data_IF_185882514445
#
_entry.id   IF_185882514445
#
_cell.length_a   1.000
_cell.length_b   1.000
_cell.length_c   1.000
_cell.angle_alpha   90.00
_cell.angle_beta   90.00
_cell.angle_gamma   90.00
#
_symmetry.space_group_name_H-M   'P 1'
#
loop_
_entity.id
_entity.type
_entity.pdbx_description
1 polymer ?
#
# COMPACT_ATOMS: atom_id res chain seq x y z
N UNK A 1 -3.03 27.23 1.78
CA UNK A 1 -2.06 26.20 1.02
C UNK A 1 -0.48 26.02 1.83
N UNK A 2 -0.05 26.71 2.45
CA UNK A 2 0.87 26.76 3.49
C UNK A 2 0.90 25.28 4.72
N UNK A 3 -0.36 25.78 5.10
CA UNK A 3 -0.53 24.38 6.43
C UNK A 3 -0.87 23.12 5.98
N UNK A 4 -1.14 23.25 4.46
CA UNK A 4 -1.41 21.59 3.95
C UNK A 4 0.05 20.97 3.74
N UNK A 5 0.82 21.74 3.33
CA UNK A 5 2.16 20.77 2.64
C UNK A 5 3.51 21.23 3.85
N UNK A 6 2.83 21.88 5.14
CA UNK A 6 4.04 22.02 6.11
C UNK A 6 5.04 23.26 5.87
N UNK A 7 4.71 24.39 5.12
CA UNK A 7 5.76 25.55 5.00
C UNK A 7 5.58 26.57 5.49
N UNK A 8 5.94 27.51 5.37
CA UNK A 8 5.45 29.45 5.80
C UNK A 8 5.21 29.68 4.55
N UNK A 9 4.28 30.52 4.70
CA UNK A 9 3.38 31.30 4.12
C UNK A 9 4.41 32.08 2.96
N UNK A 10 5.63 32.93 3.73
CA UNK A 10 6.70 33.25 2.97
C UNK A 10 7.37 32.28 1.45
N UNK A 11 7.58 31.04 1.86
CA UNK A 11 8.00 30.14 1.03
C UNK A 11 7.16 29.98 0.06
N UNK A 12 6.05 29.73 -0.17
CA UNK A 12 4.32 29.35 -1.03
C UNK A 12 4.92 30.82 -1.83
N UNK A 13 4.50 31.84 -1.51
CA UNK A 13 4.66 33.02 -1.98
C UNK A 13 6.20 33.05 -2.76
N UNK A 14 6.90 32.85 -2.40
CA UNK A 14 8.83 33.14 -2.74
C UNK A 14 8.68 31.95 -4.42
N UNK A 15 8.13 30.79 -3.90
CA UNK A 15 7.66 29.80 -4.82
C UNK A 15 6.77 30.55 -6.23
N UNK A 16 5.58 30.72 -6.05
CA UNK A 16 4.48 31.59 -6.84
C UNK A 16 5.59 33.19 -7.76
N UNK A 17 6.22 33.67 -7.44
CA UNK A 17 6.74 34.60 -7.75
C UNK A 17 7.63 34.36 -8.55
N UNK A 18 8.07 32.59 -8.71
CA UNK A 18 8.75 32.17 -9.50
C UNK A 18 10.38 31.93 -9.08
N UNK A 19 10.90 31.41 -10.23
CA UNK A 19 12.37 30.57 -10.06
C UNK A 19 13.65 31.75 -9.57
N UNK A 20 13.34 33.12 -9.79
CA UNK A 20 14.12 34.18 -9.70
C UNK A 20 14.17 34.29 -8.08
N UNK A 21 13.26 33.79 -7.48
CA UNK A 21 13.73 34.12 -5.91
C UNK A 21 13.40 32.76 -5.25
N UNK A 22 12.79 31.62 -5.51
CA UNK A 22 13.43 30.62 -5.02
C UNK A 22 12.49 29.36 -6.23
N UNK A 23 13.46 28.43 -5.70
CA UNK A 23 12.91 26.84 -7.09
C UNK A 23 12.55 26.34 -5.75
N UNK A 24 11.35 25.56 -6.47
CA UNK A 24 10.54 24.74 -5.82
C UNK A 24 11.63 23.46 -5.57
N UNK A 25 12.12 22.67 -4.40
CA UNK A 25 12.70 21.53 -4.07
C UNK A 25 12.13 20.17 -4.08
N UNK A 26 12.52 19.33 -4.45
CA UNK A 26 11.83 18.10 -5.25
C UNK A 26 11.26 17.49 -3.39
N UNK A 27 12.14 17.41 -2.49
CA UNK A 27 10.97 17.13 -1.34
C UNK A 27 10.03 17.76 -0.96
N UNK A 28 9.61 19.35 -1.35
CA UNK A 28 8.42 20.30 -1.58
C UNK A 28 7.60 19.88 -2.34
N UNK A 29 7.98 19.83 -3.95
CA UNK A 29 6.87 19.30 -4.76
C UNK A 29 6.28 17.84 -4.60
N UNK A 30 7.16 17.27 -3.74
CA UNK A 30 6.40 15.77 -3.45
C UNK A 30 5.56 15.98 -2.36
N UNK A 31 5.98 16.62 -1.62
CA UNK A 31 4.35 16.90 -0.58
C UNK A 31 3.25 17.52 -0.95
N UNK A 32 3.41 18.83 -1.97
CA UNK A 32 2.69 18.98 -2.86
C UNK A 32 1.58 18.00 -3.40
N UNK A 33 2.99 17.39 -4.05
CA UNK A 33 1.91 16.79 -5.48
C UNK A 33 1.23 15.39 -4.42
N UNK A 34 1.81 14.81 -3.32
CA UNK A 34 1.01 13.88 -2.09
C UNK A 34 -0.63 14.58 -1.66
N UNK A 35 -0.27 15.63 -1.14
CA UNK A 35 -1.42 16.69 -0.90
C UNK A 35 -2.43 16.93 -1.49
N UNK A 36 -2.22 17.35 -2.92
CA UNK A 36 -3.04 18.23 -3.93
C UNK A 36 -3.52 17.11 -4.53
N UNK A 37 -2.67 16.13 -4.99
CA UNK A 37 -2.93 15.35 -6.70
C UNK A 37 -2.27 15.95 -8.02
N UNK A 38 -1.73 16.95 -7.21
CA UNK A 38 -1.05 17.51 -8.96
C UNK A 38 0.11 16.62 -9.21
N UNK A 39 0.47 16.47 -10.48
CA UNK A 39 1.72 15.53 -11.16
C UNK A 39 3.38 16.35 -10.97
N UNK A 40 4.03 15.45 -10.05
CA UNK A 40 5.29 15.82 -9.44
C UNK A 40 6.11 16.34 -10.63
N UNK A 41 6.06 15.93 -11.82
CA UNK A 41 7.20 16.66 -13.05
C UNK A 41 6.93 17.73 -13.27
N UNK A 42 5.22 17.65 -13.63
CA UNK A 42 4.75 19.61 -13.57
C UNK A 42 5.06 20.53 -12.83
N UNK A 43 5.07 19.99 -11.72
CA UNK A 43 5.85 20.57 -10.45
C UNK A 43 6.94 21.01 -10.07
N UNK A 44 7.85 20.31 -10.94
CA UNK A 44 9.54 20.53 -10.88
C UNK A 44 9.80 21.20 -11.99
N UNK A 45 8.87 20.92 -13.04
CA UNK A 45 9.31 21.70 -14.47
C UNK A 45 9.11 23.17 -13.83
N UNK A 46 8.51 23.33 -13.30
CA UNK A 46 7.80 25.09 -12.86
C UNK A 46 7.68 25.91 -13.99
N UNK A 47 7.16 25.12 -14.92
CA UNK A 47 6.84 25.95 -16.29
C UNK A 47 4.86 26.34 -15.80
N UNK A 48 4.82 27.58 -15.33
CA UNK A 48 3.13 27.94 -15.13
C UNK A 48 2.61 28.74 -16.48
N UNK A 49 3.06 27.96 -17.66
CA UNK A 49 1.65 28.60 -18.77
C UNK A 49 1.58 27.44 -19.57
N UNK A 50 2.17 26.03 -19.35
CA UNK A 50 1.70 24.47 -19.03
C UNK A 50 0.34 24.29 -18.58
N UNK A 51 -0.44 23.66 -18.84
CA UNK A 51 -1.44 23.15 -18.17
C UNK A 51 -1.25 22.37 -17.35
N UNK A 52 -1.88 22.37 -16.12
CA UNK A 52 -1.83 21.54 -14.98
C UNK A 52 -2.21 20.41 -15.24
N UNK A 53 -1.34 18.88 -14.78
CA UNK A 53 -1.80 17.73 -14.89
C UNK A 53 -1.80 16.90 -14.13
N UNK A 54 -2.77 15.91 -13.86
CA UNK A 54 -2.87 14.93 -12.65
C UNK A 54 -2.10 13.65 -13.10
N UNK A 55 -1.60 13.37 -14.42
CA UNK A 55 -1.00 12.32 -14.68
C UNK A 55 0.15 12.45 -15.24
N UNK A 56 1.06 10.97 -15.54
CA UNK A 56 2.35 11.07 -16.01
C UNK A 56 1.93 11.31 -17.45
N UNK A 57 1.08 11.03 -18.08
CA UNK A 57 1.18 11.29 -19.53
C UNK A 57 0.55 12.44 -20.21
N UNK A 58 0.55 13.49 -19.11
CA UNK A 58 -0.37 14.31 -19.50
C UNK A 58 -1.76 14.23 -19.61
N UNK A 59 -2.46 13.64 -20.09
CA UNK A 59 -3.49 13.29 -20.76
C UNK A 59 -4.85 13.64 -19.59
N UNK A 60 -4.43 13.86 -18.22
CA UNK A 60 -5.58 14.12 -17.33
C UNK A 60 -4.93 15.39 -17.18
N UNK A 61 -5.65 16.66 -17.49
CA UNK A 61 -6.00 17.76 -16.58
C UNK A 61 -6.33 17.94 -15.22
N UNK A 62 -5.54 18.58 -14.42
CA UNK A 62 -5.66 18.72 -12.91
C UNK A 62 -7.25 19.40 -12.42
N UNK A 63 -7.79 18.97 -12.16
CA UNK A 63 -9.64 19.64 -11.76
C UNK A 63 -9.59 20.09 -10.21
N UNK A 64 -10.38 21.20 -9.62
CA UNK A 64 -11.22 21.05 -8.66
C UNK A 64 -11.69 19.79 -8.00
N UNK A 65 -12.32 18.89 -8.76
CA UNK A 65 -12.60 17.92 -8.77
C UNK A 65 -11.45 17.09 -7.69
N UNK A 66 -10.62 16.79 -8.48
CA UNK A 66 -9.17 15.53 -8.05
C UNK A 66 -8.60 16.44 -7.07
N UNK A 67 -8.52 17.68 -7.30
CA UNK A 67 -8.06 18.20 -5.64
C UNK A 67 -8.95 17.64 -4.02
N UNK A 68 -10.00 18.05 -4.59
CA UNK A 68 -11.04 17.31 -3.74
C UNK A 68 -11.50 16.05 -3.22
N UNK A 69 -11.31 15.16 -4.20
CA UNK A 69 -10.79 13.76 -4.48
C UNK A 69 -9.95 13.93 -3.42
N UNK A 70 -9.21 13.91 -3.46
CA UNK A 70 -7.39 13.97 -2.65
C UNK A 70 -7.55 14.41 -1.35
N UNK A 71 -8.24 15.34 -1.16
CA UNK A 71 -8.44 15.87 0.60
C UNK A 71 -9.34 15.22 0.83
N UNK A 72 -10.74 14.47 0.62
CA UNK A 72 -10.88 13.34 0.85
C UNK A 72 -10.65 11.69 1.21
N UNK A 73 -9.53 12.22 0.37
CA UNK A 73 -8.73 10.73 0.52
C UNK A 73 -8.11 10.23 1.21
N UNK A 74 -7.68 11.84 1.39
CA UNK A 74 -6.51 12.24 3.21
C UNK A 74 -6.92 11.81 4.47
N UNK A 75 -8.68 12.44 4.61
CA UNK A 75 -8.95 12.80 5.28
C UNK A 75 -9.82 10.04 6.00
N UNK A 76 -9.42 9.75 4.73
CA UNK A 76 -9.57 8.51 4.97
C UNK A 76 -8.20 7.92 5.39
N UNK A 77 -7.40 8.21 4.92
CA UNK A 77 -5.68 8.11 5.21
C UNK A 77 -5.64 8.25 6.90
N UNK A 78 -6.24 9.32 7.28
CA UNK A 78 -6.08 9.37 9.03
C UNK A 78 -7.25 8.90 9.47
N UNK A 79 -7.95 7.61 8.96
CA UNK A 79 -9.18 7.01 9.57
C UNK A 79 -8.65 5.58 10.15
N UNK A 80 -9.30 5.29 11.19
CA UNK A 80 -9.19 4.17 11.95
C UNK A 80 -8.61 2.79 10.94
N UNK A 81 -9.99 3.45 10.11
CA UNK A 81 -10.04 2.24 8.70
C UNK A 81 -8.06 1.85 8.15
N UNK A 82 -7.54 2.98 7.66
CA UNK A 82 -5.84 2.52 7.32
C UNK A 82 -5.42 2.16 8.38
N UNK A 83 -5.26 2.74 9.09
CA UNK A 83 -4.29 1.75 10.80
C UNK A 83 -4.96 0.13 10.38
N UNK A 84 -6.09 0.25 10.24
CA UNK A 84 -6.38 -1.52 9.98
C UNK A 84 -5.58 -2.23 8.89
N UNK A 85 -5.49 -1.58 7.65
CA UNK A 85 -4.69 -1.73 6.68
C UNK A 85 -3.18 -2.42 6.78
N UNK A 86 -2.82 -1.44 7.40
CA UNK A 86 -1.33 -1.43 7.53
C UNK A 86 -0.67 -3.00 7.89
N UNK A 87 -1.42 -4.14 8.35
CA UNK A 87 -1.69 -4.99 8.74
C UNK A 87 -1.82 -5.60 7.43
N UNK A 88 -2.58 -5.70 6.72
CA UNK A 88 -2.64 -6.11 5.55
C UNK A 88 -2.02 -6.02 4.10
N UNK A 89 -1.35 -4.43 4.03
CA UNK A 89 -0.24 -4.09 3.59
C UNK A 89 1.09 -5.26 3.95
N UNK A 90 1.33 -4.77 5.04
CA UNK A 90 2.58 -5.38 5.93
C UNK A 90 2.69 -6.81 5.32
N UNK A 91 1.88 -7.81 5.52
CA UNK A 91 1.50 -9.18 4.90
C UNK A 91 1.42 -9.58 3.69
N UNK A 92 0.91 -8.30 2.64
CA UNK A 92 1.79 -8.24 1.17
C UNK A 92 2.43 -7.52 0.83
N UNK A 93 3.24 -7.39 1.58
CA UNK A 93 4.84 -6.72 1.25
C UNK A 93 6.08 -7.49 1.90
N UNK A 94 5.66 -8.58 2.93
CA UNK A 94 6.22 -10.01 3.52
C UNK A 94 5.96 -10.55 2.04
N UNK A 95 4.92 -10.95 1.57
CA UNK A 95 4.46 -12.13 0.43
C UNK A 95 5.24 -11.41 -0.29
N UNK A 96 5.79 -10.27 -1.48
CA UNK A 96 6.48 -9.94 -2.11
C UNK A 96 8.26 -9.97 -1.87
N UNK A 97 8.67 -9.55 -0.92
CA UNK A 97 9.86 -10.03 -0.69
C UNK A 97 10.16 -10.94 -0.89
N UNK A 98 9.38 -12.27 -0.21
CA UNK A 98 10.02 -13.55 -0.15
C UNK A 98 9.68 -14.27 -1.19
N UNK A 99 8.97 -13.53 -2.27
CA UNK A 99 9.08 -13.80 -3.94
C UNK A 99 10.35 -13.74 -4.51
N UNK A 100 10.56 -12.20 -4.36
CA UNK A 100 11.56 -11.30 -4.63
C UNK A 100 13.25 -12.41 -4.13
N UNK A 101 13.27 -12.57 -2.88
CA UNK A 101 14.40 -13.37 -2.14
C UNK A 101 14.25 -14.73 -3.01
N UNK A 102 13.29 -15.59 -3.08
CA UNK A 102 13.50 -16.89 -3.53
C UNK A 102 13.53 -16.62 -4.95
N UNK A 103 13.09 -15.66 -5.72
CA UNK A 103 13.92 -15.89 -7.12
C UNK A 103 15.59 -15.43 -7.24
N UNK A 104 15.70 -14.48 -6.79
CA UNK A 104 17.19 -13.72 -5.97
C UNK A 104 17.90 -15.00 -6.00
N UNK A 105 18.00 -15.70 -4.90
CA UNK A 105 18.77 -17.14 -5.28
C UNK A 105 18.39 -18.41 -6.11
N UNK A 106 17.58 -18.15 -6.99
CA UNK A 106 17.53 -18.73 -8.22
C UNK A 106 18.65 -18.57 -9.03
N UNK A 107 18.77 -17.19 -8.86
CA UNK A 107 20.08 -16.52 -9.71
C UNK A 107 21.16 -15.89 -8.89
N UNK A 108 21.47 -16.95 -8.24
CA UNK A 108 23.04 -16.19 -7.20
C UNK A 108 22.68 -14.98 -6.84
N UNK A 109 22.12 -13.88 -6.55
CA UNK A 109 21.42 -12.89 -6.87
C UNK A 109 21.24 -12.46 -5.12
N UNK A 110 21.46 -13.58 -3.99
CA UNK A 110 20.49 -13.83 -2.88
C UNK A 110 20.99 -12.50 -2.11
N UNK A 111 22.42 -12.26 -1.68
CA UNK A 111 23.31 -11.04 -0.60
C UNK A 111 22.90 -9.72 -1.49
N UNK A 112 22.63 -9.55 -2.97
CA UNK A 112 22.73 -8.01 -3.24
C UNK A 112 20.88 -7.68 -2.96
N UNK A 113 20.30 -8.44 -3.40
CA UNK A 113 18.61 -8.49 -3.21
C UNK A 113 18.70 -8.18 -1.66
N UNK A 114 18.66 -8.95 -0.56
CA UNK A 114 18.89 -8.62 0.79
C UNK A 114 19.17 -7.43 1.38
N UNK A 115 20.50 -7.11 0.57
CA UNK A 115 21.43 -5.27 0.89
C UNK A 115 19.95 -4.57 0.14
N UNK A 116 20.02 -4.46 -0.90
CA UNK A 116 19.10 -3.94 -1.16
C UNK A 116 17.42 -3.21 -0.86
N UNK A 117 16.84 -4.65 0.03
CA UNK A 117 15.75 -4.56 0.55
C UNK A 117 16.21 -4.33 1.64
N UNK A 118 16.91 -3.89 2.65
CA UNK A 118 17.86 -3.70 3.90
C UNK A 118 18.00 -2.28 4.28
N UNK A 119 18.55 -1.70 2.62
CA UNK A 119 18.61 -0.11 2.53
C UNK A 119 17.45 0.34 2.37
N UNK A 120 16.45 0.01 1.72
CA UNK A 120 15.76 0.57 1.31
C UNK A 120 13.97 0.95 2.58
N UNK A 121 14.59 -0.37 3.20
CA UNK A 121 14.12 -0.28 4.57
C UNK A 121 14.31 0.50 5.98
N UNK A 122 16.04 0.92 5.71
CA UNK A 122 16.23 1.70 6.10
C UNK A 122 15.87 3.74 6.29
N UNK A 123 16.05 3.68 4.54
CA UNK A 123 15.76 4.93 4.35
C UNK A 123 13.98 5.27 4.33
N UNK A 124 13.03 4.46 4.49
CA UNK A 124 11.74 4.35 4.89
C UNK A 124 11.77 4.65 6.01
N UNK A 125 12.40 4.19 7.56
CA UNK A 125 13.17 4.55 8.64
C UNK A 125 13.31 5.70 8.91
N UNK A 126 14.70 6.05 8.36
CA UNK A 126 14.76 7.59 8.33
C UNK A 126 13.69 8.72 8.20
N UNK A 127 13.07 8.12 7.25
CA UNK A 127 11.92 9.32 6.34
C UNK A 127 10.58 8.43 7.55
N UNK A 128 10.23 7.89 7.83
CA UNK A 128 8.70 7.70 8.05
C UNK A 128 8.87 7.65 9.69
N UNK A 129 10.17 7.23 10.44
CA UNK A 129 10.50 7.30 11.86
C UNK A 129 10.31 5.80 11.91
N UNK A 130 9.73 5.15 13.29
CA UNK A 130 9.04 3.57 13.59
C UNK A 130 8.38 4.02 15.31
N UNK A 131 7.54 2.40 14.81
CA UNK A 131 6.59 2.33 16.06
C UNK A 131 7.34 1.98 17.28
N UNK A 132 7.76 2.13 18.41
CA UNK A 132 8.58 1.84 19.68
C UNK A 132 7.74 0.66 20.31
N UNK A 133 5.97 0.59 20.30
CA UNK A 133 5.59 0.51 20.90
C UNK A 133 5.74 -1.50 20.42
N UNK A 134 5.64 -1.18 19.23
CA UNK A 134 5.65 -2.86 18.28
C UNK A 134 6.73 -3.04 18.53
N UNK A 135 8.20 -2.80 18.22
CA UNK A 135 9.29 -3.10 18.01
C UNK A 135 9.96 -2.30 19.62
N UNK A 136 10.84 -3.02 20.19
CA UNK A 136 11.18 -2.18 21.76
C UNK A 136 12.55 -0.60 21.49
N UNK A 137 13.49 -1.48 21.46
CA UNK A 137 14.58 -0.82 21.77
C UNK A 137 15.52 -0.69 20.12
N UNK A 138 16.29 0.39 19.97
CA UNK A 138 16.96 0.77 18.38
C UNK A 138 17.86 -0.19 18.02
N UNK A 139 18.53 -0.95 18.74
CA UNK A 139 19.30 -2.21 18.45
C UNK A 139 19.12 -3.05 17.69
N UNK A 140 17.73 -2.97 18.24
CA UNK A 140 16.99 -4.39 17.05
C UNK A 140 16.86 -4.19 15.77
N UNK A 141 16.96 -3.52 14.94
CA UNK A 141 16.87 -3.31 13.61
C UNK A 141 17.68 -2.26 12.69
N UNK A 142 19.08 -1.96 13.36
CA UNK A 142 20.21 -1.94 12.93
C UNK A 142 20.45 -2.89 11.97
N UNK A 143 21.31 -2.80 11.03
CA UNK A 143 22.22 -3.64 9.97
C UNK A 143 23.14 -3.38 11.32
N UNK A 144 23.79 -4.45 11.08
CA UNK A 144 24.87 -5.16 12.49
C UNK A 144 26.03 -4.13 12.09
N UNK A 145 27.00 -3.83 12.79
CA UNK A 145 27.86 -3.08 13.05
C UNK A 145 28.91 -3.43 11.88
N UNK A 146 28.94 -4.57 11.42
CA UNK A 146 29.61 -5.26 10.42
C UNK A 146 29.66 -4.84 8.93
N UNK A 147 28.02 -4.15 8.32
CA UNK A 147 27.35 -4.41 7.57
C UNK A 147 26.90 -5.05 6.92
N UNK A 148 26.66 -6.45 7.58
CA UNK A 148 26.48 -7.52 7.34
C UNK A 148 24.89 -7.75 7.09
N UNK A 149 24.58 -8.06 5.95
CA UNK A 149 22.92 -8.20 5.33
C UNK A 149 22.02 -9.52 5.93
N UNK A 150 22.53 -9.91 7.10
CA UNK A 150 22.09 -10.93 7.77
C UNK A 150 21.51 -10.66 9.35
N UNK A 151 20.25 -10.62 8.97
CA UNK A 151 19.42 -10.26 10.18
C UNK A 151 19.73 -10.90 11.91
N UNK A 152 19.39 -10.59 12.48
CA UNK A 152 19.72 -10.93 14.11
C UNK A 152 18.72 -12.25 13.98
N UNK A 153 19.04 -13.21 14.62
CA UNK A 153 18.00 -14.23 14.98
C UNK A 153 16.46 -13.51 15.14
N UNK A 154 16.84 -12.30 16.69
CA UNK A 154 16.03 -12.29 17.39
C UNK A 154 14.91 -11.16 16.70
N UNK A 155 15.63 -10.32 15.47
CA UNK A 155 14.51 -9.76 14.49
C UNK A 155 13.96 -10.97 14.19
N UNK A 156 14.32 -11.97 13.39
CA UNK A 156 13.73 -13.06 12.85
C UNK A 156 12.50 -13.54 13.38
N UNK A 157 12.75 -13.66 14.79
CA UNK A 157 11.66 -14.20 16.10
C UNK A 157 10.88 -13.59 15.98
N UNK A 158 11.13 -11.72 16.21
CA UNK A 158 10.08 -10.83 16.27
C UNK A 158 9.30 -10.72 15.03
N UNK A 159 9.42 -10.63 13.96
CA UNK A 159 9.10 -10.61 12.72
C UNK A 159 7.71 -11.64 12.59
N UNK A 160 8.34 -13.03 12.75
CA UNK A 160 7.47 -13.71 13.08
C UNK A 160 6.43 -13.68 13.46
N UNK A 161 6.76 -13.46 15.32
CA UNK A 161 5.63 -12.85 16.63
C UNK A 161 4.62 -12.35 15.69
N UNK A 162 4.76 -11.03 15.37
CA UNK A 162 4.27 -10.19 14.72
C UNK A 162 3.51 -10.37 13.37
N UNK A 163 3.92 -11.17 12.86
CA UNK A 163 2.91 -12.23 11.65
C UNK A 163 2.07 -12.73 11.84
N UNK A 164 2.77 -13.68 12.75
CA UNK A 164 1.38 -14.51 13.60
C UNK A 164 0.03 -13.90 14.49
N UNK A 165 0.46 -12.70 14.59
CA UNK A 165 -0.08 -11.30 16.08
C UNK A 165 -1.44 -11.33 15.18
N UNK A 166 -0.73 -10.51 13.59
CA UNK A 166 -1.53 -10.05 12.70
C UNK A 166 -2.29 -11.29 12.02
N UNK A 167 -1.80 -12.31 11.78
CA UNK A 167 -2.76 -13.59 10.91
C UNK A 167 -3.56 -14.11 11.85
N UNK A 168 -4.34 -13.78 13.12
CA UNK A 168 -5.27 -14.27 13.64
C UNK A 168 -6.39 -13.82 13.31
N UNK A 169 -7.35 -15.08 13.46
CA UNK A 169 -8.24 -14.57 13.15
C UNK A 169 -9.66 -13.59 13.64
N UNK A 170 -8.92 -13.36 14.90
CA UNK A 170 -9.88 -12.16 15.67
C UNK A 170 -9.84 -10.95 14.45
N UNK A 171 -7.92 -10.62 14.24
CA UNK A 171 -7.60 -9.29 13.49
C UNK A 171 -8.30 -9.29 11.79
N UNK A 172 -8.32 -10.71 11.64
CA UNK A 172 -9.00 -10.95 10.38
C UNK A 172 -10.47 -10.65 10.35
N UNK A 173 -11.34 -10.80 11.21
CA UNK A 173 -12.68 -10.87 11.48
C UNK A 173 -12.95 -9.03 11.87
N UNK A 174 -12.12 -8.55 12.61
CA UNK A 174 -12.07 -7.52 12.77
C UNK A 174 -11.88 -6.58 11.61
N UNK A 175 -10.79 -6.66 10.64
CA UNK A 175 -10.99 -5.99 9.54
C UNK A 175 -12.20 -5.89 8.53
N UNK A 176 -12.90 -7.53 8.11
CA UNK A 176 -13.82 -7.17 7.54
C UNK A 176 -14.84 -6.60 8.61
N UNK A 177 -15.17 -6.71 9.70
CA UNK A 177 -16.37 -5.79 9.93
C UNK A 177 -16.04 -4.29 9.95
N UNK A 178 -15.00 -3.62 10.30
CA UNK A 178 -14.18 -2.23 9.73
C UNK A 178 -15.10 -1.79 8.23
N UNK A 179 -14.69 -2.51 7.16
CA UNK A 179 -14.31 -2.36 6.06
C UNK A 179 -16.26 -2.76 5.46
N UNK A 180 -17.18 -3.42 6.39
CA UNK A 180 -18.50 -3.66 6.37
C UNK A 180 -19.39 -2.36 6.70
N UNK A 181 -18.63 -1.70 7.62
CA UNK A 181 -19.42 -0.56 8.48
C UNK A 181 -18.70 0.41 7.42
N UNK A 182 -17.60 0.91 7.02
CA UNK A 182 -17.20 1.36 6.18
C UNK A 182 -17.79 1.84 4.61
N UNK A 183 -18.07 0.53 4.30
CA UNK A 183 -19.00 0.77 2.73
C UNK A 183 -20.55 0.89 3.13
N UNK A 184 -20.97 0.94 4.64
CA UNK A 184 -22.88 1.09 5.18
C UNK A 184 -22.49 2.73 5.13
N UNK A 185 -21.63 3.30 5.62
CA UNK A 185 -21.50 4.87 5.57
C UNK A 185 -21.56 5.13 4.49
N UNK A 186 -20.29 4.75 3.63
CA UNK A 186 -20.20 5.27 2.57
C UNK A 186 -21.57 5.19 1.37
N UNK A 187 -22.31 4.13 1.11
CA UNK A 187 -23.23 4.41 0.78
C UNK A 187 -24.84 4.95 1.43
N UNK A 188 -24.59 4.96 2.43
CA UNK A 188 -25.70 6.10 3.11
C UNK A 188 -25.02 7.34 2.86
N UNK A 189 -23.93 8.26 2.51
CA UNK A 189 -23.78 9.30 2.65
C UNK A 189 -24.08 9.84 0.97
N UNK A 190 -23.80 8.29 -0.29
CA UNK A 190 -24.38 8.02 -1.34
C UNK A 190 -26.03 8.33 -1.73
N UNK A 191 -26.48 7.77 -0.86
CA UNK A 191 -28.24 7.78 -0.78
C UNK A 191 -28.69 9.36 -0.61
N UNK A 192 -27.62 9.97 0.76
CA UNK A 192 -28.40 10.98 1.12
C UNK A 192 -27.85 12.06 0.15
N UNK A 193 -26.92 11.98 -0.63
CA UNK A 193 -26.88 13.12 -1.52
C UNK A 193 -27.62 12.90 -2.40
N UNK A 194 -27.75 12.09 -2.85
CA UNK A 194 -28.63 11.40 -4.36
C UNK A 194 -30.21 12.17 -3.94
N UNK A 195 -30.53 12.08 -2.53
CA UNK A 195 -32.05 12.59 -2.47
C UNK A 195 -32.05 13.89 -2.18
N UNK A 196 -31.17 15.04 -2.13
CA UNK A 196 -31.23 15.95 -2.45
C UNK A 196 -32.36 16.88 -3.06
N UNK A 197 -33.62 17.54 -2.88
CA UNK A 197 -34.81 17.91 -3.08
C UNK A 197 -34.18 18.52 -4.90
N UNK A 198 -34.50 17.97 -6.10
CA UNK A 198 -34.31 18.14 -7.24
C UNK A 198 -35.30 19.60 -7.77
N UNK A 199 -35.80 20.67 -6.82
CA UNK A 199 -36.20 21.43 -7.06
C UNK A 199 -35.74 22.84 -7.88
N UNK A 200 -34.55 22.35 -8.16
CA UNK A 200 -34.03 23.48 -9.24
C UNK A 200 -33.63 22.58 -10.77
N UNK A 201 -33.80 21.90 -10.66
CA UNK A 201 -33.86 20.62 -12.68
C UNK A 201 -34.93 21.22 -13.53
N UNK A 202 -35.45 22.10 -13.64
CA UNK A 202 -36.43 22.02 -14.74
C UNK A 202 -36.36 22.91 -15.73
N UNK A 203 -35.08 22.70 -16.48
CA UNK A 203 -34.74 23.72 -17.55
C UNK A 203 -34.07 22.77 -18.50
N UNK A 204 -33.81 21.31 -18.26
CA UNK A 204 -32.81 20.78 -19.25
C UNK A 204 -33.07 19.37 -19.68
N UNK A 205 -34.82 19.39 -19.81
CA UNK A 205 -35.36 17.74 -19.56
C UNK A 205 -35.09 17.05 -21.54
N UNK A 206 -34.70 17.59 -22.08
CA UNK A 206 -34.44 17.01 -23.80
C UNK A 206 -33.12 16.42 -23.65
N UNK A 207 -31.77 16.33 -22.92
CA UNK A 207 -30.47 16.12 -23.14
C UNK A 207 -30.21 14.76 -22.44
N UNK A 208 -31.12 14.55 -21.60
CA UNK A 208 -31.22 13.65 -20.17
C UNK A 208 -31.41 11.98 -20.64
N UNK A 209 -31.91 11.76 -21.17
CA UNK A 209 -32.94 10.32 -21.97
C UNK A 209 -32.13 9.59 -22.84
N UNK A 210 -30.68 9.93 -23.54
CA UNK A 210 -29.92 9.42 -24.40
C UNK A 210 -28.78 9.04 -23.13
N UNK A 211 -28.19 9.62 -22.02
CA UNK A 211 -26.88 9.78 -21.63
C UNK A 211 -27.08 8.34 -20.29
N UNK A 212 -28.40 8.42 -19.76
CA UNK A 212 -29.01 7.61 -18.81
C UNK A 212 -29.11 6.15 -19.67
N UNK A 213 -29.19 5.71 -21.04
CA UNK A 213 -28.75 4.41 -21.72
C UNK A 213 -27.86 4.53 -21.37
N UNK A 214 -26.71 5.17 -21.97
CA UNK A 214 -25.35 4.84 -21.76
C UNK A 214 -24.40 4.05 -20.54
N UNK A 215 -24.91 5.04 -19.53
CA UNK A 215 -24.91 4.56 -18.06
C UNK A 215 -25.44 3.61 -17.83
N UNK A 216 -26.64 2.71 -18.38
CA UNK A 216 -26.72 1.75 -17.88
C UNK A 216 -25.97 0.50 -18.43
N UNK A 217 -25.70 0.97 -19.74
CA UNK A 217 -24.76 -0.06 -20.63
C UNK A 217 -23.50 -0.25 -19.89
N UNK A 218 -22.86 0.45 -19.97
CA UNK A 218 -21.71 0.97 -18.97
C UNK A 218 -21.53 -0.18 -17.74
N UNK A 219 -22.69 0.08 -16.48
CA UNK A 219 -22.76 -0.48 -15.42
C UNK A 219 -22.87 -2.12 -16.01
N UNK A 220 -23.53 -2.60 -16.63
CA UNK A 220 -24.26 -3.81 -16.96
C UNK A 220 -22.34 -4.53 -17.59
N UNK A 221 -21.79 -3.84 -18.30
CA UNK A 221 -20.77 -4.37 -18.83
C UNK A 221 -19.48 -4.17 -18.03
N UNK A 222 -19.16 -3.12 -16.79
CA UNK A 222 -17.86 -3.33 -15.86
C UNK A 222 -18.48 -4.69 -14.87
N UNK A 223 -20.02 -4.88 -14.44
CA UNK A 223 -20.37 -6.22 -13.96
C UNK A 223 -20.21 -7.86 -14.44
N UNK A 224 -19.86 -7.26 -15.58
CA UNK A 224 -19.86 -8.81 -16.69
C UNK A 224 -18.00 -8.89 -16.46
N UNK A 225 -17.24 -7.72 -17.00
CA UNK A 225 -16.02 -7.98 -16.85
C UNK A 225 -15.37 -8.64 -14.83
N UNK A 226 -15.99 -7.53 -14.43
CA UNK A 226 -15.46 -7.98 -13.19
C UNK A 226 -16.12 -10.15 -12.58
N UNK A 227 -17.11 -10.07 -13.32
CA UNK A 227 -17.28 -11.65 -13.40
C UNK A 227 -16.04 -12.56 -14.19
N UNK A 228 -15.96 -11.62 -14.92
CA UNK A 228 -14.42 -12.72 -15.82
C UNK A 228 -13.27 -12.71 -14.66
N UNK A 229 -13.09 -11.61 -14.42
CA UNK A 229 -11.78 -11.39 -13.20
C UNK A 229 -11.87 -12.27 -12.17
N UNK A 230 -13.17 -12.11 -11.41
CA UNK A 230 -13.38 -13.00 -10.10
C UNK A 230 -12.51 -14.52 -10.73
N UNK A 231 -13.15 -15.05 -12.07
CA UNK A 231 -13.31 -16.53 -12.38
C UNK A 231 -11.88 -16.78 -12.57
N UNK A 232 -11.12 -15.89 -13.32
CA UNK A 232 -9.79 -15.85 -13.60
C UNK A 232 -8.94 -15.97 -12.44
N UNK A 233 -9.12 -15.19 -11.35
CA UNK A 233 -8.47 -15.21 -10.09
C UNK A 233 -8.52 -16.52 -9.32
N UNK A 234 -9.89 -17.60 -9.03
CA UNK A 234 -10.28 -18.69 -8.82
C UNK A 234 -9.59 -20.02 -9.37
N UNK A 235 -9.29 -19.76 -11.09
CA UNK A 235 -8.93 -20.92 -11.25
C UNK A 235 -7.53 -20.20 -11.22
N UNK A 236 -6.34 -19.42 -11.32
CA UNK A 236 -5.44 -19.31 -10.48
C UNK A 236 -4.72 -19.90 -9.08
N UNK A 237 -5.52 -19.65 -8.54
CA UNK A 237 -5.61 -20.17 -6.87
C UNK A 237 -5.82 -21.23 -6.77
N UNK A 238 -6.98 -22.07 -7.55
CA UNK A 238 -7.07 -23.57 -7.65
C UNK A 238 -5.96 -24.11 -7.85
N UNK A 239 -5.24 -23.24 -9.51
CA UNK A 239 -4.03 -24.09 -10.30
C UNK A 239 -2.56 -23.94 -9.01
N UNK A 240 -2.63 -23.13 -8.05
CA UNK A 240 -1.51 -22.46 -7.25
C UNK A 240 -1.53 -23.86 -5.84
N UNK A 241 -2.78 -23.76 -5.54
CA UNK A 241 -3.09 -25.16 -5.04
C UNK A 241 -2.32 -26.45 -5.00
N UNK A 242 -2.95 -26.80 -6.25
CA UNK A 242 -2.53 -28.20 -7.36
C UNK A 242 -0.69 -28.51 -7.18
N UNK A 243 -0.61 -27.45 -7.94
CA UNK A 243 0.92 -26.96 -8.32
C UNK A 243 1.91 -26.87 -6.99
N UNK A 244 1.32 -26.85 -6.29
CA UNK A 244 1.83 -26.06 -4.61
C UNK A 244 2.00 -27.72 -3.63
N UNK A 245 1.78 -28.98 -3.91
CA UNK A 245 2.14 -29.76 -2.76
C UNK A 245 3.80 -29.65 -3.24
N UNK A 246 4.59 -28.66 -2.44
CA UNK A 246 6.23 -28.76 -2.51
C UNK A 246 5.96 -29.88 -1.60
N UNK A 247 6.36 -31.05 -1.94
CA UNK A 247 7.49 -31.83 -1.37
C UNK A 247 8.67 -30.84 -1.16
N UNK A 248 9.21 -30.06 0.28
CA UNK A 248 10.19 -29.82 0.75
C UNK A 248 11.31 -30.75 0.31
N UNK A 249 12.19 -30.78 -1.02
CA UNK A 249 13.31 -31.47 -1.34
C UNK A 249 14.27 -31.19 -0.37
N UNK A 250 14.72 -31.93 0.46
CA UNK A 250 15.54 -31.85 1.24
C UNK A 250 17.08 -31.31 1.00
N UNK A 251 17.11 -30.45 0.93
CA UNK A 251 18.74 -29.61 0.27
C UNK A 251 19.93 -30.29 0.65
N UNK A 252 20.68 -31.53 0.06
CA UNK A 252 21.75 -32.25 -0.09
C UNK A 252 23.01 -31.49 0.46
N UNK A 253 23.16 -29.86 0.32
CA UNK A 253 24.24 -29.34 0.94
C UNK A 253 23.71 -28.54 2.00
N UNK A 254 22.52 -28.81 3.05
CA UNK A 254 22.72 -28.77 3.85
C UNK A 254 22.43 -29.85 5.32
N UNK A 255 23.79 -29.98 5.71
CA UNK A 255 23.08 -31.00 6.78
C UNK A 255 22.64 -30.59 7.61
N UNK A 256 21.34 -30.61 8.06
CA UNK A 256 20.30 -30.30 9.69
C UNK A 256 21.16 -30.51 10.70
N UNK A 257 20.88 -29.92 11.04
CA UNK A 257 21.64 -29.90 12.98
C UNK A 257 21.22 -31.86 13.33
N UNK A 258 22.39 -31.91 13.95
CA UNK A 258 22.22 -33.39 14.53
C UNK A 258 20.78 -33.59 15.98
N UNK A 259 19.73 -34.16 15.09
CA UNK A 259 18.60 -34.21 16.44
C UNK A 259 19.57 -35.72 17.26
N UNK A 260 19.36 -35.37 18.64
CA UNK A 260 19.97 -35.95 19.58
C UNK A 260 18.63 -37.46 19.31
N UNK A 261 19.46 -39.08 19.16
CA UNK A 261 18.72 -39.71 18.97
C UNK A 261 17.84 -39.88 20.59
N UNK A 262 16.48 -39.87 20.69
CA UNK A 262 15.96 -40.46 21.80
C UNK A 262 16.30 -42.37 21.66
N UNK A 263 16.52 -42.34 22.87
CA UNK A 263 16.90 -43.51 23.28
C UNK A 263 15.69 -44.04 23.89
N UNK A 264 15.94 -44.80 22.93
CA UNK A 264 14.00 -45.99 23.24
C UNK A 264 14.07 -46.68 24.92
N UNK A 265 13.42 -45.90 25.73
CA UNK A 265 13.13 -46.55 27.14
C UNK A 265 12.03 -47.93 26.84
N UNK A 266 12.90 -49.32 26.74
CA UNK A 266 12.12 -50.44 27.31
C UNK A 266 11.48 -50.25 28.61
N UNK A 267 10.38 -50.15 28.68
CA UNK A 267 9.89 -50.50 29.93
C UNK A 267 9.45 -52.31 30.18
N UNK A 268 10.35 -52.46 31.51
CA UNK A 268 10.65 -53.81 31.88
C UNK A 268 9.10 -54.13 32.91
N UNK A 269 8.33 -55.16 32.28
CA UNK A 269 7.34 -55.53 33.14
C UNK A 269 8.06 -56.54 34.18
N UNK A 270 7.46 -56.06 35.48
CA UNK A 270 7.40 -57.29 36.73
C UNK A 270 6.05 -57.10 37.44
#
# INVERSE_FOLDING_TARGET
MADIIGCSFDTVRSIELGPKRLRLSEGLARRISAATGVYLRWLLANDLDADIVSSPDGRWLFTKSDFEHRQALKKIGSSEFVQYLVEDYAASFYGQIRALLSSAVKQDLADIAVWKIGKFLEDCRAEFGRDKGLIGSEEQFGLRDDDSPYLKERQVKIGIALFKQSDSKEHVEKGKRLFRDYNRKRAKIIREGLSAPKKRRKKSASATAADNSKHKRFIRERKKMLGVLDKAYRREHAKIIREGNYHLVPNPNYPGPDVPSKSRKKAKRR
#
